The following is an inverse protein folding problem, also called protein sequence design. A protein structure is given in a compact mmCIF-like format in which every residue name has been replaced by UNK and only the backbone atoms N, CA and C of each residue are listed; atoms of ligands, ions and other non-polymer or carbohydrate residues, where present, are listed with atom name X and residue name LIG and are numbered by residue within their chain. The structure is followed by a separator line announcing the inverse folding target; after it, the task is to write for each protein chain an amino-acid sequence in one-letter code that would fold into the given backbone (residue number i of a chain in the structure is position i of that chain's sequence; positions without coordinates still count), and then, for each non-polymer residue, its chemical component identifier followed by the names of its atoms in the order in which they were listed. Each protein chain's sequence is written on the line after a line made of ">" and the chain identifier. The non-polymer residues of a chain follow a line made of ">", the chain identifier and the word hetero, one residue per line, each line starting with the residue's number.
data_IF_001513945244
#
_entry.id   IF_001513945244
#
_cell.length_a   1.000
_cell.length_b   1.000
_cell.length_c   1.000
_cell.angle_alpha   90.00
_cell.angle_beta   90.00
_cell.angle_gamma   90.00
#
_symmetry.space_group_name_H-M   'P 1'
#
loop_
_entity.id
_entity.type
_entity.pdbx_description
1 polymer ?
#
# COMPACT_ATOMS: atom_id res chain seq x y z
N UNK A 1 7.06 -3.48 12.08
CA UNK A 1 7.51 -3.10 10.44
C UNK A 1 7.08 -3.96 9.94
N UNK A 2 6.38 -4.07 8.96
CA UNK A 2 5.87 -5.12 8.04
C UNK A 2 6.92 -4.94 6.68
N UNK A 3 7.77 -5.87 6.30
CA UNK A 3 8.21 -6.23 5.38
C UNK A 3 7.71 -6.44 4.28
N UNK A 4 8.05 -5.63 3.04
CA UNK A 4 7.21 -5.99 2.15
C UNK A 4 8.11 -5.97 0.32
N UNK A 5 7.38 -6.35 -0.35
CA UNK A 5 8.51 -6.26 -1.93
C UNK A 5 8.46 -4.64 -1.87
N UNK A 6 9.67 -4.11 -2.45
CA UNK A 6 9.91 -2.62 -3.05
C UNK A 6 8.96 -1.95 -4.12
N UNK A 7 8.57 -2.58 -5.18
CA UNK A 7 7.31 -2.13 -5.94
C UNK A 7 6.34 -2.20 -5.22
N UNK A 8 5.88 -2.81 -4.47
CA UNK A 8 4.82 -2.62 -3.57
C UNK A 8 4.84 -1.43 -2.47
N UNK A 9 6.08 -1.34 -1.68
CA UNK A 9 6.47 -0.10 -1.19
C UNK A 9 6.82 1.03 -1.84
N UNK A 10 6.70 0.99 -3.20
CA UNK A 10 7.01 2.49 -3.46
C UNK A 10 5.41 2.65 -4.03
N UNK A 11 4.63 1.99 -4.30
CA UNK A 11 3.67 2.23 -4.49
C UNK A 11 2.23 2.49 -3.70
N UNK A 12 2.38 2.16 -2.23
CA UNK A 12 2.24 2.83 -1.05
C UNK A 12 2.48 3.87 -0.28
N UNK A 13 3.44 4.09 -0.73
CA UNK A 13 4.29 5.52 -0.68
C UNK A 13 4.30 6.67 -1.75
N UNK A 14 4.00 6.26 -2.91
CA UNK A 14 2.96 7.15 -4.31
C UNK A 14 1.78 7.53 -3.58
N UNK A 15 0.74 6.34 -3.20
CA UNK A 15 -0.39 6.93 -2.73
C UNK A 15 -0.95 7.61 -1.55
N UNK A 16 0.37 7.19 -0.32
CA UNK A 16 0.49 8.12 0.64
C UNK A 16 0.80 9.37 0.29
N UNK A 17 1.75 10.18 -0.39
CA UNK A 17 2.24 11.06 -0.85
C UNK A 17 1.04 12.14 -1.81
N UNK A 18 0.52 10.99 -2.47
CA UNK A 18 -0.86 11.61 -3.46
C UNK A 18 -1.88 12.83 -2.39
N UNK A 19 -1.88 11.80 -1.19
CA UNK A 19 -2.93 12.66 0.10
C UNK A 19 -4.49 12.25 0.06
N UNK A 20 -4.76 11.86 -1.54
CA UNK A 20 -6.51 11.76 -1.91
C UNK A 20 -7.04 10.57 -1.22
N UNK A 21 -6.53 10.06 -0.27
CA UNK A 21 -7.44 9.05 0.50
C UNK A 21 -6.75 8.78 1.85
N UNK A 22 -7.29 8.88 2.81
CA UNK A 22 -6.77 7.81 4.27
C UNK A 22 -6.24 6.64 4.19
N UNK A 23 -5.26 6.35 4.54
CA UNK A 23 -5.02 4.82 4.46
C UNK A 23 -5.48 4.02 5.23
N UNK A 24 -6.19 4.25 5.77
CA UNK A 24 -7.00 3.33 6.70
C UNK A 24 -8.29 3.12 6.15
N UNK A 25 -8.70 3.75 4.94
CA UNK A 25 -9.09 3.00 3.50
C UNK A 25 -8.94 2.21 2.74
N UNK A 26 -9.12 1.01 3.00
CA UNK A 26 -8.49 0.20 2.23
C UNK A 26 -8.94 0.38 1.02
N UNK A 27 -10.14 -0.06 0.84
CA UNK A 27 -10.36 -0.05 -0.67
C UNK A 27 -10.08 0.93 -1.52
N UNK A 28 -10.16 2.65 -0.80
CA UNK A 28 -9.86 3.31 -1.48
C UNK A 28 -8.21 3.76 -1.89
N UNK A 29 -7.20 3.05 -1.14
CA UNK A 29 -5.89 2.77 -1.15
C UNK A 29 -5.92 1.89 -2.37
N UNK A 30 -6.53 0.87 -2.65
CA UNK A 30 -6.17 -0.17 -3.80
C UNK A 30 -6.97 0.54 -5.29
N UNK A 31 -7.73 1.37 -5.02
CA UNK A 31 -8.32 2.35 -5.93
C UNK A 31 -7.18 3.27 -6.57
N UNK A 32 -6.55 4.27 -5.52
CA UNK A 32 -5.79 4.92 -6.17
C UNK A 32 -4.43 4.20 -6.81
N UNK A 33 -4.14 3.04 -6.39
CA UNK A 33 -2.86 2.24 -6.29
C UNK A 33 -2.92 2.31 -7.80
N UNK A 34 -4.30 1.23 -8.32
CA UNK A 34 -4.44 0.60 -9.71
C UNK A 34 -4.15 2.57 -10.14
N UNK A 35 -5.50 3.38 -10.27
CA UNK A 35 -5.44 4.55 -10.61
C UNK A 35 -3.97 5.27 -11.30
N UNK A 36 -2.96 4.85 -10.45
CA UNK A 36 -1.50 5.67 -10.24
C UNK A 36 -0.84 4.27 -11.17
N UNK A 37 -0.87 3.20 -11.54
CA UNK A 37 -0.05 2.38 -12.44
C UNK A 37 0.51 1.44 -11.62
N UNK A 38 0.04 1.69 -10.36
CA UNK A 38 1.02 0.33 -9.33
C UNK A 38 0.00 -0.81 -8.93
N UNK A 39 -0.30 -1.73 -10.01
CA UNK A 39 -1.17 -2.63 -10.08
C UNK A 39 -0.53 -3.74 -8.96
N UNK A 40 0.64 -4.07 -8.99
CA UNK A 40 0.86 -4.93 -8.29
C UNK A 40 0.68 -4.51 -6.31
N UNK A 41 0.97 -3.18 -5.97
CA UNK A 41 0.57 -2.59 -4.92
C UNK A 41 -1.16 -3.02 -4.70
N UNK A 42 -1.74 -2.03 -5.60
CA UNK A 42 -3.47 -2.70 -5.70
C UNK A 42 -3.54 -4.37 -5.53
N UNK A 43 -3.18 -4.92 -6.13
CA UNK A 43 -2.94 -6.93 -5.84
C UNK A 43 -2.74 -6.97 -4.38
N UNK A 44 -1.39 -6.57 -3.71
CA UNK A 44 -1.02 -6.66 -2.93
C UNK A 44 -1.64 -6.51 -1.65
N UNK A 45 -2.33 -5.24 -1.71
CA UNK A 45 -3.34 -4.89 -0.68
C UNK A 45 -4.58 -5.28 -0.52
N UNK A 46 -5.08 -5.51 -1.97
CA UNK A 46 -6.47 -7.06 -1.82
C UNK A 46 -6.14 -8.37 -1.10
N UNK A 47 -5.31 -8.64 -1.35
CA UNK A 47 -4.62 -10.40 -1.18
C UNK A 47 -3.98 -10.26 0.33
N UNK A 48 -3.54 -9.17 0.93
CA UNK A 48 -2.74 -9.28 2.32
C UNK A 48 -3.41 -8.47 3.08
N UNK A 49 -4.92 -8.43 3.33
CA UNK A 49 -5.69 -7.74 4.37
C UNK A 49 -4.84 -7.43 5.95
N UNK A 50 -4.27 -8.23 6.33
CA UNK A 50 -4.35 -8.20 7.68
C UNK A 50 -2.40 -7.42 7.91
N UNK A 51 -1.67 -8.34 7.05
CA UNK A 51 -0.52 -7.41 6.77
C UNK A 51 -0.37 -5.89 6.20
N UNK A 52 -1.43 -5.75 5.35
CA UNK A 52 -1.65 -4.11 5.38
C UNK A 52 -2.07 -3.35 6.50
N UNK A 53 -2.86 -4.25 7.13
CA UNK A 53 -3.29 -3.21 8.17
C UNK A 53 -2.50 -2.77 9.44
N UNK A 54 -1.33 -3.95 10.02
CA UNK A 54 -0.60 -4.07 10.49
C UNK A 54 0.53 -3.12 10.34
N UNK A 55 1.05 -2.93 8.77
CA UNK A 55 1.93 -2.26 8.74
C UNK A 55 1.24 -0.61 8.44
N UNK A 56 0.05 -0.65 8.29
CA UNK A 56 -0.57 1.06 8.07
C UNK A 56 -0.28 1.56 9.76
N UNK A 57 -0.36 0.86 11.03
CA UNK A 57 -0.15 0.96 12.08
C UNK A 57 1.54 1.26 12.75
N UNK A 58 1.96 -0.08 12.12
CA UNK A 58 3.52 -0.38 12.98
C UNK A 58 4.56 -0.24 11.64
N UNK A 59 3.98 0.80 10.56
CA UNK A 59 5.05 1.05 9.33
C UNK A 59 5.31 -0.07 8.51
N UNK A 60 5.70 0.46 6.88
CA UNK A 60 6.39 -0.44 5.73
C UNK A 60 7.88 -0.64 5.86
N UNK A 61 8.73 -1.50 5.71
CA UNK A 61 10.21 -1.80 5.00
C UNK A 61 10.23 -2.55 4.03
N UNK A 62 10.77 -1.72 3.07
CA UNK A 62 10.39 -2.57 1.46
C UNK A 62 11.60 -3.27 1.27
N UNK A 63 11.70 -4.50 1.09
CA UNK A 63 12.85 -5.46 1.09
C UNK A 63 14.21 -5.00 0.08
N UNK A 64 15.29 -5.68 0.05
CA UNK A 64 16.53 -5.62 -0.28
C UNK A 64 16.50 -5.64 -1.32
#
# INVERSE_FOLDING_TARGET
>A
MVSIPKKVWEGLEAVRRLGAVNMLDRPGVVHWADKLGYLETARWVRENPKCYAEGVFAGFQAES
#
